data_IF_610380757995
#
_entry.id   IF_610380757995
#
_cell.length_a   1.000
_cell.length_b   1.000
_cell.length_c   1.000
_cell.angle_alpha   90.00
_cell.angle_beta   90.00
_cell.angle_gamma   90.00
#
_symmetry.space_group_name_H-M   'P 1'
#
loop_
_entity.id
_entity.type
_entity.pdbx_description
1 polymer ?
#
# COMPACT_ATOMS: atom_id res chain seq x y z
N UNK A 1 -13.57 4.36 -2.69
CA UNK A 1 -12.29 3.86 -1.99
C UNK A 1 -11.70 5.11 -1.34
N UNK A 2 -11.52 4.89 0.26
CA UNK A 2 -10.93 6.14 1.05
C UNK A 2 -9.28 5.91 0.81
N UNK A 3 -8.01 7.34 -0.36
CA UNK A 3 -7.77 7.45 -0.42
C UNK A 3 -6.55 7.49 0.44
N UNK A 4 -5.27 7.57 0.30
CA UNK A 4 -4.39 8.26 1.30
C UNK A 4 -4.30 9.65 1.29
N UNK A 5 -4.13 10.72 2.06
CA UNK A 5 -4.68 12.01 2.29
C UNK A 5 -3.15 12.90 2.96
N UNK A 6 -2.39 12.02 4.36
CA UNK A 6 -1.58 12.47 4.71
C UNK A 6 -0.37 11.67 4.99
N UNK A 7 0.97 12.65 4.79
CA UNK A 7 2.05 11.77 4.72
C UNK A 7 1.93 10.62 6.20
N UNK A 8 1.57 10.52 7.13
CA UNK A 8 1.06 10.13 7.97
C UNK A 8 0.50 8.45 8.07
N UNK A 9 -0.38 9.05 7.19
CA UNK A 9 -1.58 7.39 6.75
C UNK A 9 -0.59 6.25 5.47
N UNK A 10 0.72 7.31 4.68
CA UNK A 10 1.58 6.90 3.65
C UNK A 10 2.47 6.06 4.48
N UNK A 11 3.13 6.90 5.54
CA UNK A 11 4.38 5.80 6.66
C UNK A 11 3.51 5.19 7.24
N UNK A 12 2.35 4.68 7.44
CA UNK A 12 2.07 3.71 8.55
C UNK A 12 1.13 2.69 7.84
N UNK A 13 0.79 2.71 6.22
CA UNK A 13 0.54 1.83 5.51
C UNK A 13 1.85 0.90 4.69
N UNK A 14 2.87 1.91 4.50
CA UNK A 14 3.93 1.80 4.54
C UNK A 14 4.66 0.77 5.21
N UNK A 15 4.89 0.60 6.43
CA UNK A 15 5.23 0.05 7.55
C UNK A 15 4.12 -1.21 7.89
N UNK A 16 3.04 -1.35 7.33
CA UNK A 16 2.23 -2.51 7.51
C UNK A 16 2.46 -3.58 5.78
N UNK A 17 2.57 -2.61 4.88
CA UNK A 17 3.19 -3.43 3.99
C UNK A 17 4.66 -4.43 3.87
N UNK A 18 5.63 -3.41 4.40
CA UNK A 18 6.84 -3.87 5.06
C UNK A 18 6.37 -5.73 6.25
N UNK A 19 5.39 -5.62 7.37
CA UNK A 19 5.27 -6.31 7.93
C UNK A 19 4.62 -7.70 7.04
N UNK A 20 3.65 -6.87 6.12
CA UNK A 20 3.08 -8.20 5.12
C UNK A 20 3.89 -8.98 4.40
N UNK A 21 5.00 -7.80 3.60
CA UNK A 21 5.61 -8.92 3.00
C UNK A 21 6.94 -10.05 3.74
N UNK A 22 6.95 -10.37 5.15
CA UNK A 22 7.43 -11.02 5.76
C UNK A 22 6.72 -11.94 5.88
N UNK A 23 5.50 -12.31 5.45
CA UNK A 23 4.70 -13.56 5.79
C UNK A 23 4.21 -14.01 4.42
N UNK A 24 3.88 -12.95 3.46
CA UNK A 24 3.22 -13.35 2.33
C UNK A 24 4.13 -13.25 0.97
N UNK A 25 4.27 -14.30 0.41
CA UNK A 25 5.40 -14.56 -0.58
C UNK A 25 4.33 -15.38 -2.05
N UNK A 26 5.02 -15.70 -3.13
CA UNK A 26 4.70 -16.38 -4.24
C UNK A 26 3.82 -17.64 -4.16
N UNK A 27 3.90 -18.11 -3.01
CA UNK A 27 3.13 -19.49 -3.27
C UNK A 27 1.97 -18.75 -1.96
N UNK A 28 1.40 -17.59 -1.88
CA UNK A 28 0.75 -17.19 -0.83
C UNK A 28 -0.50 -17.40 -1.69
N UNK A 29 -1.88 -18.21 -1.15
CA UNK A 29 -2.70 -18.01 -2.27
C UNK A 29 -3.68 -16.64 -2.25
N UNK A 30 -4.01 -16.57 -3.40
CA UNK A 30 -4.73 -15.52 -3.51
C UNK A 30 -6.18 -14.73 -2.85
N UNK A 31 -6.57 -15.64 -1.89
CA UNK A 31 -7.79 -15.56 -1.04
C UNK A 31 -7.54 -16.17 0.17
N UNK A 32 -5.99 -15.46 0.77
CA UNK A 32 -5.31 -15.22 1.55
C UNK A 32 -5.86 -14.32 2.25
N UNK A 33 -6.14 -13.81 3.64
CA UNK A 33 -6.67 -12.32 3.84
C UNK A 33 -5.24 -11.68 3.85
N UNK A 34 -4.41 -11.78 4.06
CA UNK A 34 -2.55 -11.14 4.33
C UNK A 34 -2.26 -10.80 2.61
N UNK A 35 -2.54 -11.63 2.06
CA UNK A 35 -2.46 -11.42 0.42
C UNK A 35 -3.15 -10.19 0.03
N UNK A 36 -4.72 -10.18 0.07
CA UNK A 36 -5.62 -9.25 -0.25
C UNK A 36 -5.46 -7.96 0.81
N UNK A 37 -5.13 -7.96 1.92
CA UNK A 37 -4.39 -6.88 2.43
C UNK A 37 -3.32 -5.82 1.79
N UNK A 38 -2.60 -7.10 1.14
CA UNK A 38 -1.14 -6.66 0.87
C UNK A 38 -1.58 -6.08 -0.40
N UNK A 39 -1.82 -6.46 -1.57
CA UNK A 39 -2.17 -6.16 -2.54
C UNK A 39 -3.18 -4.44 -2.92
N UNK A 40 -4.27 -4.53 -1.52
CA UNK A 40 -5.24 -3.34 -1.47
C UNK A 40 -4.19 -2.59 -0.83
N UNK A 41 -3.39 -2.44 0.11
CA UNK A 41 -2.61 -1.39 0.40
C UNK A 41 -1.36 -0.98 -0.93
N UNK A 42 -1.26 -1.83 -1.32
CA UNK A 42 -0.13 -1.73 -2.61
C UNK A 42 -0.55 -0.50 -3.57
N UNK A 43 -1.58 -0.93 -3.77
CA UNK A 43 -2.77 0.36 -4.86
C UNK A 43 -2.47 1.53 -4.59
N UNK A 44 -3.16 1.52 -3.03
CA UNK A 44 -3.03 2.33 -2.27
C UNK A 44 -1.92 3.62 -2.04
N UNK A 45 -0.55 3.29 -2.22
CA UNK A 45 0.66 3.36 -2.07
C UNK A 45 0.68 3.80 -3.57
N UNK A 46 0.46 3.29 -4.17
CA UNK A 46 0.61 3.76 -5.85
C UNK A 46 -0.27 5.08 -6.02
N UNK A 47 -0.88 4.98 -5.58
CA UNK A 47 -2.18 6.00 -6.33
C UNK A 47 -1.68 7.62 -5.53
N UNK A 48 -1.22 7.18 -4.33
CA UNK A 48 -0.61 8.01 -3.81
C UNK A 48 0.52 8.79 -4.07
N UNK A 49 1.26 7.79 -4.34
CA UNK A 49 3.10 8.60 -4.83
C UNK A 49 2.40 8.92 -6.37
N UNK A 50 1.54 8.36 -7.41
CA UNK A 50 1.18 9.33 -8.47
C UNK A 50 0.57 10.23 -8.57
N UNK A 51 -0.10 10.43 -7.33
CA UNK A 51 -0.24 11.97 -7.41
C UNK A 51 0.68 12.88 -6.98
N UNK A 52 1.50 12.60 -5.94
CA UNK A 52 2.40 13.39 -5.18
C UNK A 52 3.67 14.17 -6.74
N UNK A 53 4.00 12.57 -7.44
CA UNK A 53 4.46 12.92 -8.69
C UNK A 53 3.84 13.46 -10.13
N UNK A 54 2.53 13.61 -9.84
CA UNK A 54 2.06 14.53 -10.79
C UNK A 54 1.92 15.98 -10.78
N UNK A 55 2.00 16.07 -9.34
CA UNK A 55 2.36 17.77 -8.37
C UNK A 55 3.57 18.72 -8.93
N UNK A 56 3.05 19.26 -9.53
CA UNK A 56 4.66 20.23 -9.84
C UNK A 56 5.23 20.90 -9.15
N UNK A 57 4.95 21.11 -7.72
CA UNK A 57 4.37 21.65 -6.70
C UNK A 57 4.73 20.71 -5.08
N UNK A 58 4.53 19.78 -5.31
CA UNK A 58 4.54 18.82 -3.90
C UNK A 58 5.72 19.21 -3.48
#
# INVERSE_FOLDING_TARGET
MKGIRHQMDYEAICERIEELLQIVDDNTPIDNKDFIELDILSDLVVDYETLLNLNPFA
#
